data_IF_230197109810
#
_entry.id   IF_230197109810
#
_cell.length_a   1.000
_cell.length_b   1.000
_cell.length_c   1.000
_cell.angle_alpha   90.00
_cell.angle_beta   90.00
_cell.angle_gamma   90.00
#
_symmetry.space_group_name_H-M   'P 1'
#
loop_
_entity.id
_entity.type
_entity.pdbx_description
1 polymer ?
#
# COMPACT_ATOMS: atom_id res chain seq x y z
N UNK A 1 2.85 -36.14 31.42
CA UNK A 1 2.48 -36.50 29.70
C UNK A 1 1.97 -35.15 29.32
N UNK A 2 1.27 -34.36 30.19
CA UNK A 2 0.01 -33.13 29.61
C UNK A 2 1.29 -32.08 29.23
N UNK A 3 2.41 -31.99 29.21
CA UNK A 3 2.99 -30.84 29.09
C UNK A 3 3.27 -29.99 27.18
N UNK A 4 3.27 -31.25 26.76
CA UNK A 4 3.08 -30.62 25.12
C UNK A 4 1.58 -30.73 24.36
N UNK A 5 0.59 -31.35 24.56
CA UNK A 5 -0.86 -31.04 24.03
C UNK A 5 -1.30 -30.20 24.45
N UNK A 6 -1.07 -29.66 26.20
CA UNK A 6 -1.30 -28.28 26.78
C UNK A 6 -0.90 -27.26 25.60
N UNK A 7 0.62 -27.19 25.16
CA UNK A 7 1.78 -26.27 24.81
C UNK A 7 0.62 -25.96 23.53
N UNK A 8 0.80 -27.27 22.95
CA UNK A 8 -0.20 -27.21 20.99
C UNK A 8 -1.51 -26.60 21.14
N UNK A 9 -2.01 -26.92 22.61
CA UNK A 9 -3.72 -26.31 22.39
C UNK A 9 -3.34 -24.35 22.38
N UNK A 10 -2.56 -23.71 23.40
CA UNK A 10 -2.01 -22.67 23.83
C UNK A 10 -1.60 -22.19 22.29
N UNK A 11 -1.05 -22.46 21.83
CA UNK A 11 -0.29 -22.37 20.45
C UNK A 11 -1.87 -21.96 19.38
N UNK A 12 -2.47 -23.10 19.36
CA UNK A 12 -3.63 -23.29 18.34
C UNK A 12 -4.42 -21.74 18.94
N UNK A 13 -4.54 -21.61 19.91
CA UNK A 13 -5.82 -20.82 19.94
C UNK A 13 -5.01 -19.20 19.92
N UNK A 14 -3.57 -19.40 20.46
CA UNK A 14 -2.60 -17.73 20.00
C UNK A 14 -2.98 -18.03 18.30
N UNK A 15 -2.57 -18.54 17.36
CA UNK A 15 -2.58 -18.85 16.06
C UNK A 15 -3.76 -18.39 15.90
N UNK A 16 -5.12 -18.73 16.18
CA UNK A 16 -6.51 -18.53 15.63
C UNK A 16 -6.59 -16.82 15.83
N UNK A 17 -6.21 -16.76 16.80
CA UNK A 17 -6.00 -15.15 17.87
C UNK A 17 -5.68 -13.91 16.02
N UNK A 18 -4.41 -14.33 15.86
CA UNK A 18 -3.49 -14.10 14.94
C UNK A 18 -4.09 -14.22 13.44
N UNK A 19 -4.97 -14.82 13.09
CA UNK A 19 -5.52 -14.86 12.00
C UNK A 19 -6.52 -14.17 11.83
N UNK A 20 -7.43 -13.83 12.57
CA UNK A 20 -8.20 -12.85 13.38
C UNK A 20 -7.74 -11.24 12.90
N UNK A 21 -6.71 -10.96 13.53
CA UNK A 21 -5.89 -10.00 13.53
C UNK A 21 -5.46 -9.77 12.03
N UNK A 22 -4.64 -10.91 11.43
CA UNK A 22 -4.87 -10.46 9.94
C UNK A 22 -5.99 -10.07 9.35
N UNK A 23 -7.06 -10.45 9.48
CA UNK A 23 -8.26 -10.16 8.77
C UNK A 23 -8.68 -8.98 9.15
N UNK A 24 -8.78 -8.34 10.21
CA UNK A 24 -9.02 -7.59 10.74
C UNK A 24 -8.21 -6.04 9.97
N UNK A 25 -6.68 -6.38 10.30
CA UNK A 25 -6.28 -5.24 9.63
C UNK A 25 -6.02 -5.37 8.42
N UNK A 26 -5.94 -6.56 7.49
CA UNK A 26 -6.78 -6.72 5.99
C UNK A 26 -7.67 -5.29 5.50
N UNK A 27 -9.14 -6.07 6.35
CA UNK A 27 -10.03 -4.88 6.31
C UNK A 27 -10.31 -3.53 6.63
N UNK A 28 -9.40 -3.35 7.76
CA UNK A 28 -9.39 -2.21 7.84
C UNK A 28 -8.24 -1.38 6.71
N UNK A 29 -7.62 -2.16 6.09
CA UNK A 29 -6.85 -1.56 5.25
C UNK A 29 -7.25 -0.98 3.62
N UNK A 30 -8.49 -2.26 3.27
CA UNK A 30 -9.61 -2.19 2.44
C UNK A 30 -10.12 -1.07 2.47
N UNK A 31 -10.89 -0.54 4.18
CA UNK A 31 -11.68 0.66 3.82
C UNK A 31 -10.97 1.78 3.89
N UNK A 32 -9.51 1.70 4.58
CA UNK A 32 -8.61 3.04 4.44
C UNK A 32 -8.78 3.32 2.56
N UNK A 33 -8.25 2.51 1.96
CA UNK A 33 -8.12 2.39 0.47
C UNK A 33 -9.63 3.20 -0.16
N UNK A 34 -10.68 2.89 0.39
CA UNK A 34 -12.02 3.36 -0.36
C UNK A 34 -12.09 4.93 -0.16
N UNK A 35 -11.39 5.41 1.26
CA UNK A 35 -12.00 6.45 1.44
C UNK A 35 -10.82 7.58 0.61
N UNK A 36 -9.49 7.10 0.43
CA UNK A 36 -8.95 7.78 -0.88
C UNK A 36 -9.32 7.85 -1.90
N UNK A 37 -10.25 6.83 -2.08
CA UNK A 37 -11.04 6.67 -3.36
C UNK A 37 -12.00 7.92 -3.77
N UNK A 38 -12.60 7.62 -2.80
CA UNK A 38 -13.95 8.89 -2.70
C UNK A 38 -13.35 9.75 -2.58
N UNK A 39 -11.95 10.57 -2.11
CA UNK A 39 -11.66 12.21 -2.36
C UNK A 39 -11.13 12.10 -3.68
N UNK A 40 -10.53 11.33 -4.16
CA UNK A 40 -10.26 11.29 -5.53
C UNK A 40 -11.54 11.38 -6.84
N UNK A 41 -12.83 10.88 -6.42
CA UNK A 41 -14.07 11.09 -7.03
C UNK A 41 -14.64 12.52 -6.78
N UNK A 42 -14.41 13.06 -5.55
CA UNK A 42 -14.81 14.48 -5.51
C UNK A 42 -13.92 15.44 -6.17
N UNK A 43 -12.53 15.35 -6.27
CA UNK A 43 -11.65 16.45 -6.40
C UNK A 43 -12.09 16.38 -7.65
N UNK A 44 -12.26 15.05 -9.17
CA UNK A 44 -12.13 14.59 -10.11
C UNK A 44 -13.44 15.74 -10.49
N UNK A 45 -14.60 15.25 -10.06
CA UNK A 45 -15.97 15.69 -9.89
C UNK A 45 -15.86 17.07 -10.18
N UNK A 46 -15.24 18.11 -9.23
CA UNK A 46 -14.76 19.21 -8.81
C UNK A 46 -14.58 19.85 -9.70
N UNK A 47 -13.16 19.42 -10.44
CA UNK A 47 -12.42 19.64 -12.07
C UNK A 47 -13.13 19.58 -12.75
N UNK A 48 -14.01 19.03 -12.83
CA UNK A 48 -14.79 18.68 -14.21
C UNK A 48 -16.36 19.53 -14.17
N UNK A 49 -16.72 20.05 -13.12
CA UNK A 49 -16.98 21.28 -13.05
C UNK A 49 -16.94 22.81 -13.07
N UNK A 50 -15.59 23.27 -12.73
CA UNK A 50 -15.15 24.04 -13.05
C UNK A 50 -14.32 24.46 -14.55
N UNK A 51 -13.94 23.41 -15.12
CA UNK A 51 -13.64 23.66 -16.45
C UNK A 51 -14.77 23.55 -17.56
N UNK A 52 -16.36 23.00 -17.29
CA UNK A 52 -17.13 23.05 -17.63
C UNK A 52 -17.70 24.72 -17.34
N UNK A 53 -17.49 25.77 -16.34
CA UNK A 53 -17.74 26.83 -16.24
C UNK A 53 -16.55 27.86 -17.06
N UNK A 54 -15.57 27.33 -17.55
CA UNK A 54 -14.59 28.06 -18.01
C UNK A 54 -14.19 29.56 -17.46
N UNK A 55 -13.94 28.77 -16.24
CA UNK A 55 -13.78 30.64 -15.31
C UNK A 55 -12.43 31.33 -15.69
N UNK A 56 -11.45 30.42 -16.35
CA UNK A 56 -10.21 31.44 -16.83
C UNK A 56 -9.37 31.49 -16.23
N UNK A 57 -9.58 30.90 -14.69
CA UNK A 57 -8.58 30.54 -13.66
C UNK A 57 -7.93 29.08 -13.13
N UNK A 58 -6.50 29.37 -12.55
CA UNK A 58 -6.14 28.28 -12.21
C UNK A 58 -6.34 26.92 -11.34
N UNK A 59 -7.94 27.18 -10.84
CA UNK A 59 -8.73 26.78 -9.65
C UNK A 59 -8.33 25.29 -9.76
N UNK A 60 -8.78 24.79 -11.14
CA UNK A 60 -8.80 23.05 -10.98
C UNK A 60 -7.57 22.62 -10.85
N UNK A 61 -6.83 23.18 -11.04
CA UNK A 61 -5.00 22.86 -11.19
C UNK A 61 -4.66 22.55 -9.54
N UNK A 62 -5.38 23.83 -8.76
CA UNK A 62 -4.82 24.09 -7.41
C UNK A 62 -5.91 22.57 -6.83
N UNK A 63 -6.80 22.91 -7.37
CA UNK A 63 -7.81 21.37 -6.12
C UNK A 63 -7.11 20.42 -6.59
N UNK A 64 -6.85 20.25 -7.82
CA UNK A 64 -5.74 18.80 -7.83
C UNK A 64 -4.45 18.58 -7.30
N UNK A 65 -4.10 19.72 -6.90
CA UNK A 65 -2.86 20.00 -5.48
C UNK A 65 -3.05 19.16 -4.61
N UNK A 66 -4.29 19.81 -3.90
CA UNK A 66 -4.80 20.31 -2.66
C UNK A 66 -5.53 18.58 -2.62
N UNK A 67 -6.08 17.51 -3.82
CA UNK A 67 -6.64 16.54 -3.51
C UNK A 67 -5.55 15.28 -3.37
N UNK A 68 -4.25 15.80 -4.12
CA UNK A 68 -3.15 14.67 -3.63
C UNK A 68 -2.40 14.61 -1.82
N UNK A 69 -3.13 15.48 -0.86
CA UNK A 69 -2.59 15.51 0.21
C UNK A 69 -3.33 14.31 0.60
N UNK A 70 -4.36 13.96 0.83
CA UNK A 70 -5.73 12.66 1.33
C UNK A 70 -4.31 11.80 0.59
N UNK A 71 -3.67 11.64 -0.54
CA UNK A 71 -3.18 10.45 -1.40
C UNK A 71 -1.36 10.16 -0.11
N UNK A 72 -0.92 11.18 0.23
CA UNK A 72 0.52 10.78 0.21
C UNK A 72 0.42 10.80 2.38
N UNK A 73 -1.12 11.16 2.45
CA UNK A 73 -1.27 10.66 4.22
C UNK A 73 -2.15 9.48 4.39
N UNK A 74 -2.30 8.77 3.80
CA UNK A 74 -2.98 7.49 3.15
C UNK A 74 -1.99 6.63 2.60
N UNK A 75 -0.94 6.97 2.01
CA UNK A 75 0.43 6.37 1.89
C UNK A 75 1.33 6.04 3.08
N UNK A 76 1.35 7.19 3.85
CA UNK A 76 2.07 7.08 4.98
C UNK A 76 1.55 5.92 6.12
N UNK A 77 0.22 6.20 5.89
CA UNK A 77 -0.38 5.70 6.99
C UNK A 77 -0.29 4.18 6.95
N UNK A 78 -1.07 3.88 5.41
CA UNK A 78 -0.76 2.21 5.01
C UNK A 78 0.67 1.69 4.66
N UNK A 79 1.39 2.38 4.75
CA UNK A 79 2.84 1.62 4.93
C UNK A 79 3.62 1.84 6.14
N UNK A 80 3.61 2.58 6.88
CA UNK A 80 4.90 2.60 7.95
C UNK A 80 3.48 2.48 9.10
N UNK A 81 2.36 2.44 8.75
CA UNK A 81 1.29 1.31 10.49
C UNK A 81 0.81 0.20 9.61
N UNK A 82 -0.12 0.32 9.34
CA UNK A 82 -1.11 -0.89 8.83
C UNK A 82 0.05 -1.73 7.91
N UNK A 83 0.75 -2.13 7.06
CA UNK A 83 1.68 -2.77 6.42
C UNK A 83 2.39 -3.58 7.47
N UNK A 84 2.92 -2.86 8.93
CA UNK A 84 3.81 -3.32 9.74
C UNK A 84 2.76 -4.25 10.69
N UNK A 85 1.65 -3.25 10.89
CA UNK A 85 0.72 -4.06 11.82
C UNK A 85 0.25 -5.71 11.12
N UNK A 86 -0.26 -5.78 10.22
CA UNK A 86 -0.08 -7.09 9.58
C UNK A 86 0.66 -7.89 9.07
N UNK A 87 1.77 -7.44 8.92
CA UNK A 87 3.48 -8.15 8.68
C UNK A 87 3.35 -8.54 9.96
N UNK A 88 3.25 -8.35 11.10
CA UNK A 88 3.66 -8.53 12.73
C UNK A 88 2.87 -10.01 13.08
N UNK A 89 1.54 -9.62 12.59
CA UNK A 89 0.42 -10.53 12.93
C UNK A 89 0.74 -12.27 11.98
N UNK A 90 1.46 -11.66 10.85
CA UNK A 90 1.58 -12.86 10.06
C UNK A 90 2.72 -13.65 10.69
N UNK A 91 3.84 -13.04 10.97
CA UNK A 91 5.37 -13.26 11.36
C UNK A 91 4.82 -13.97 12.61
N UNK A 92 4.21 -13.94 13.38
CA UNK A 92 3.20 -14.32 14.68
C UNK A 92 2.95 -16.26 14.44
N UNK A 93 2.15 -15.98 13.55
CA UNK A 93 0.96 -17.01 12.95
C UNK A 93 2.54 -18.10 12.13
N UNK A 94 3.38 -17.64 11.37
CA UNK A 94 4.14 -18.28 10.44
C UNK A 94 5.09 -19.04 11.58
N UNK A 95 5.55 -18.27 12.49
CA UNK A 95 6.64 -18.89 14.34
C UNK A 95 5.84 -20.18 14.34
N UNK A 96 4.34 -19.77 14.42
CA UNK A 96 3.40 -20.84 15.46
C UNK A 96 3.88 -21.94 14.00
N UNK A 97 3.22 -22.17 13.48
CA UNK A 97 3.30 -23.06 12.20
C UNK A 97 4.34 -23.78 11.71
N UNK A 98 5.63 -22.67 11.96
CA UNK A 98 6.92 -23.49 11.55
C UNK A 98 7.61 -24.60 13.02
N UNK A 99 6.86 -24.00 14.28
CA UNK A 99 6.80 -25.04 15.99
C UNK A 99 6.24 -25.63 15.55
N UNK A 100 5.11 -25.89 15.33
CA UNK A 100 4.05 -26.82 16.41
C UNK A 100 3.39 -27.22 14.80
N UNK A 101 3.16 -27.25 13.75
CA UNK A 101 2.24 -27.24 12.49
C UNK A 101 3.05 -28.89 11.37
N UNK A 102 4.16 -28.50 11.46
CA UNK A 102 5.51 -29.43 10.99
C UNK A 102 5.52 -30.80 11.51
N UNK A 103 5.27 -30.81 12.74
CA UNK A 103 5.38 -32.33 13.54
C UNK A 103 3.79 -32.65 13.88
N UNK A 104 2.72 -32.30 13.10
CA UNK A 104 1.55 -32.46 13.23
C UNK A 104 1.15 -32.84 11.56
N UNK A 105 1.69 -32.30 10.29
CA UNK A 105 1.74 -32.77 9.31
C UNK A 105 0.27 -31.97 8.97
N UNK A 106 0.28 -30.49 9.65
CA UNK A 106 -0.65 -29.52 9.09
C UNK A 106 0.06 -28.56 8.22
N UNK A 107 -0.98 -28.27 6.76
CA UNK A 107 -0.20 -27.39 6.13
C UNK A 107 -0.14 -25.87 6.60
N UNK A 108 1.03 -25.22 6.98
CA UNK A 108 1.02 -23.73 6.96
C UNK A 108 0.75 -22.83 5.96
N UNK A 109 -0.62 -22.50 6.44
CA UNK A 109 -1.07 -21.22 5.58
C UNK A 109 -0.47 -19.65 5.29
N UNK A 110 -0.20 -19.24 6.78
CA UNK A 110 0.63 -17.98 6.28
C UNK A 110 1.99 -17.98 5.71
N UNK A 111 2.83 -19.15 6.20
CA UNK A 111 3.73 -19.44 5.25
C UNK A 111 3.30 -19.61 3.65
N UNK A 112 2.82 -20.71 3.32
CA UNK A 112 2.56 -20.52 2.11
C UNK A 112 2.21 -19.15 1.48
N UNK A 113 1.09 -18.55 2.05
CA UNK A 113 0.58 -16.95 1.71
C UNK A 113 1.66 -15.58 1.20
N UNK A 114 2.79 -15.79 2.03
CA UNK A 114 3.82 -14.92 2.40
C UNK A 114 4.93 -15.35 0.99
N UNK A 115 5.36 -16.75 0.34
CA UNK A 115 5.42 -17.71 -0.15
C UNK A 115 5.28 -16.68 -1.60
N UNK A 116 3.98 -17.28 -1.82
CA UNK A 116 3.04 -17.02 -3.00
C UNK A 116 3.30 -15.54 -3.39
N UNK A 117 3.38 -14.88 -2.80
CA UNK A 117 3.34 -13.12 -2.57
C UNK A 117 4.61 -12.46 -2.89
N UNK A 118 5.83 -13.33 -2.68
CA UNK A 118 7.37 -13.29 -3.04
C UNK A 118 7.68 -13.52 -4.22
N UNK A 119 6.82 -14.88 -4.53
CA UNK A 119 7.40 -15.75 -6.06
C UNK A 119 6.80 -14.87 -6.92
N UNK A 120 5.41 -14.44 -7.02
CA UNK A 120 4.93 -13.62 -7.79
C UNK A 120 4.92 -11.79 -7.86
N UNK A 121 5.94 -11.66 -8.39
CA UNK A 121 6.22 -10.21 -9.32
C UNK A 121 4.74 -9.83 -9.64
N UNK A 122 4.44 -8.08 -9.84
CA UNK A 122 3.62 -7.46 -10.71
C UNK A 122 3.56 -7.76 -12.06
N UNK A 123 3.28 -8.44 -12.77
CA UNK A 123 3.61 -8.57 -14.62
C UNK A 123 3.16 -7.14 -14.95
N UNK A 124 3.99 -6.25 -14.79
CA UNK A 124 4.49 -4.62 -15.35
C UNK A 124 5.03 -4.90 -16.13
N UNK A 125 5.63 -4.68 -17.45
CA UNK A 125 7.11 -4.74 -17.58
C UNK A 125 7.53 -3.45 -17.09
N UNK A 126 8.65 -3.27 -17.17
CA UNK A 126 9.45 -2.07 -16.11
C UNK A 126 9.04 -2.07 -15.11
N UNK A 127 8.23 -2.85 -14.35
CA UNK A 127 8.18 -2.54 -13.07
C UNK A 127 7.90 -4.30 -11.94
N UNK A 128 9.17 -4.46 -11.50
CA UNK A 128 9.69 -5.66 -11.01
C UNK A 128 9.31 -4.98 -9.62
N UNK A 129 8.38 -5.21 -9.27
CA UNK A 129 7.80 -4.86 -7.77
C UNK A 129 7.28 -6.59 -6.90
N UNK A 130 8.98 -7.11 -5.93
CA UNK A 130 8.86 -8.20 -5.44
C UNK A 130 7.99 -8.11 -4.40
N UNK A 131 7.82 -7.21 -3.59
CA UNK A 131 7.94 -7.24 -2.12
C UNK A 131 6.53 -6.50 -2.11
N UNK A 132 5.46 -7.01 -0.62
CA UNK A 132 4.61 -6.06 -0.63
C UNK A 132 4.36 -4.73 -0.60
N UNK A 133 5.52 -3.83 0.13
CA UNK A 133 5.73 -2.63 0.04
C UNK A 133 6.09 -2.34 -1.10
N UNK A 134 6.85 -2.98 -1.91
CA UNK A 134 6.43 -1.68 -3.56
C UNK A 134 5.36 -2.08 -4.03
N UNK A 135 4.89 -3.35 -3.84
CA UNK A 135 3.19 -2.70 -5.10
C UNK A 135 2.57 -1.92 -4.09
N UNK A 136 2.42 -1.48 -2.84
CA UNK A 136 1.81 -0.25 -2.00
C UNK A 136 2.48 0.82 -2.91
N UNK A 137 4.02 1.05 -2.88
CA UNK A 137 4.49 2.33 -3.22
C UNK A 137 3.41 2.73 -4.87
N UNK A 138 3.82 1.31 -5.32
CA UNK A 138 3.42 1.81 -6.73
C UNK A 138 1.94 1.82 -6.75
N UNK A 139 1.03 1.33 -6.03
CA UNK A 139 -0.70 1.86 -5.33
C UNK A 139 -0.55 3.00 -5.54
N UNK A 140 -0.11 3.67 -4.62
CA UNK A 140 -0.18 5.49 -4.24
C UNK A 140 0.70 5.97 -5.95
N UNK A 141 1.92 5.89 -5.82
CA UNK A 141 2.56 6.86 -6.86
C UNK A 141 1.31 6.84 -8.02
N UNK A 142 1.02 6.20 -8.66
CA UNK A 142 -0.12 6.24 -10.12
C UNK A 142 -0.83 7.80 -9.94
N UNK A 143 -1.90 7.53 -9.05
CA UNK A 143 -2.97 8.80 -8.34
C UNK A 143 -2.09 9.95 -7.89
N UNK A 144 -1.00 9.90 -7.51
CA UNK A 144 0.04 10.83 -7.08
C UNK A 144 0.67 11.32 -8.34
N UNK A 145 0.81 10.38 -9.11
CA UNK A 145 1.63 11.15 -10.22
C UNK A 145 0.85 11.85 -11.52
N UNK A 146 -0.36 11.29 -11.74
CA UNK A 146 -1.61 11.87 -11.85
C UNK A 146 -2.14 13.18 -12.23
N UNK A 147 -2.40 12.85 -10.28
CA UNK A 147 -3.01 14.19 -10.18
C UNK A 147 -2.04 15.67 -9.96
N UNK A 148 -0.88 15.48 -9.99
CA UNK A 148 0.02 16.72 -9.47
C UNK A 148 0.25 17.12 -11.05
N UNK A 149 0.71 16.03 -12.08
CA UNK A 149 0.92 16.44 -13.41
C UNK A 149 -0.22 17.12 -13.75
N UNK A 150 -1.42 16.42 -14.08
CA UNK A 150 -2.79 17.04 -14.39
C UNK A 150 -2.55 18.35 -13.69
N UNK A 151 -2.76 18.98 -12.61
CA UNK A 151 -2.78 20.11 -11.79
C UNK A 151 -1.72 20.76 -12.10
N UNK A 152 -0.77 20.37 -12.28
CA UNK A 152 0.58 21.45 -12.70
C UNK A 152 -0.22 21.77 -13.93
N UNK A 153 -0.77 21.38 -14.54
CA UNK A 153 -0.57 21.32 -16.85
C UNK A 153 -1.52 22.38 -16.27
N UNK A 154 -3.07 22.78 -15.70
CA UNK A 154 -3.75 23.22 -15.63
C UNK A 154 -3.28 24.60 -14.97
N UNK A 155 -2.43 24.79 -14.13
CA UNK A 155 -1.82 25.87 -13.67
C UNK A 155 -1.03 26.73 -14.75
N UNK A 156 -0.04 25.78 -15.42
CA UNK A 156 1.33 26.76 -15.94
C UNK A 156 0.74 26.25 -17.36
N UNK A 157 -0.41 25.86 -18.30
CA UNK A 157 -0.63 25.12 -19.50
C UNK A 157 0.95 24.85 -20.09
N UNK A 158 2.14 23.86 -19.77
CA UNK A 158 3.09 23.68 -19.99
C UNK A 158 2.77 22.03 -19.67
N UNK A 159 2.52 20.92 -20.84
CA UNK A 159 2.95 19.44 -21.15
C UNK A 159 4.22 18.89 -20.20
N UNK A 160 5.26 20.04 -21.08
CA UNK A 160 6.37 19.44 -20.54
C UNK A 160 6.42 19.34 -19.09
N UNK A 161 6.74 20.46 -18.40
CA UNK A 161 6.52 20.73 -17.60
C UNK A 161 5.58 20.01 -16.20
N UNK A 162 4.59 19.55 -16.88
CA UNK A 162 4.47 18.60 -16.02
C UNK A 162 4.39 17.36 -16.40
N UNK A 163 4.55 16.87 -17.15
CA UNK A 163 5.24 15.46 -17.27
C UNK A 163 6.32 15.09 -16.74
N UNK A 164 7.34 16.69 -16.72
CA UNK A 164 8.24 16.14 -15.89
C UNK A 164 8.30 16.30 -13.83
N UNK A 165 7.53 17.12 -13.70
CA UNK A 165 6.77 16.97 -12.30
C UNK A 165 6.26 15.73 -11.84
N UNK A 166 5.40 14.97 -12.63
CA UNK A 166 4.81 13.27 -12.42
C UNK A 166 6.20 12.73 -12.49
N UNK A 167 7.12 12.62 -13.41
CA UNK A 167 7.62 11.87 -13.41
C UNK A 167 8.93 12.22 -12.13
N UNK A 168 9.08 13.40 -12.22
CA UNK A 168 10.06 13.47 -10.84
C UNK A 168 9.56 12.81 -9.66
N UNK A 169 8.19 13.11 -8.99
CA UNK A 169 7.48 12.68 -7.63
C UNK A 169 7.41 11.14 -8.03
N UNK A 170 7.41 10.41 -9.21
CA UNK A 170 7.34 9.10 -9.02
C UNK A 170 8.43 8.27 -8.70
N UNK A 171 9.41 9.05 -9.26
CA UNK A 171 10.95 8.57 -9.22
C UNK A 171 11.30 9.19 -7.74
N UNK A 172 10.53 9.91 -7.42
CA UNK A 172 11.33 10.11 -5.61
C UNK A 172 10.58 9.19 -4.99
N UNK A 173 9.46 8.98 -5.31
CA UNK A 173 8.66 7.70 -4.45
C UNK A 173 9.74 6.40 -4.77
N UNK A 174 10.18 6.04 -5.86
CA UNK A 174 10.55 4.77 -6.00
C UNK A 174 12.56 4.66 -5.22
N UNK A 175 12.66 6.18 -5.83
CA UNK A 175 14.47 6.38 -4.82
C UNK A 175 14.26 5.81 -3.11
N UNK A 176 13.02 7.14 -2.83
CA UNK A 176 12.86 6.89 -1.28
C UNK A 176 12.69 4.96 -1.46
N UNK A 177 11.64 4.52 -1.82
CA UNK A 177 11.89 2.56 -1.77
C UNK A 177 12.93 2.19 -1.66
N UNK A 178 13.63 2.33 -2.60
CA UNK A 178 14.78 1.55 -2.55
C UNK A 178 16.05 2.16 -1.94
N UNK A 179 16.01 3.21 -0.83
CA UNK A 179 16.87 3.62 0.01
C UNK A 179 16.28 2.69 1.59
N UNK A 180 15.13 3.19 1.42
CA UNK A 180 14.78 2.47 2.45
C UNK A 180 14.80 0.82 2.81
N UNK A 181 14.83 -0.23 1.97
CA UNK A 181 15.48 -1.23 1.46
C UNK A 181 17.03 -1.69 2.10
N UNK A 182 17.54 -1.14 2.10
CA UNK A 182 19.29 -1.19 2.02
C UNK A 182 19.73 -0.59 3.70
N UNK A 183 18.62 -0.12 4.40
CA UNK A 183 18.73 0.50 5.56
C UNK A 183 18.60 -0.82 6.39
N UNK A 184 17.57 -1.64 6.27
CA UNK A 184 16.67 -3.22 6.66
C UNK A 184 17.77 -4.60 6.40
N UNK A 185 18.72 -4.71 5.33
CA UNK A 185 19.73 -5.55 5.49
C UNK A 185 20.97 -5.79 6.15
N UNK A 186 21.36 -4.44 6.43
CA UNK A 186 22.62 -3.84 7.79
C UNK A 186 22.40 -3.85 8.87
#
# INVERSE_FOLDING_TARGET
MDTYEDKFKVALDVWKEAQVQQRTFNDLLFRIRNIAFVFAGVAVGGVGTLISKDTGLSVPGYLLIFASIPWVSLYLLDRYYYHLLLMAAVRVSEEIEAKFFSQHNIPPLSQYITKFNRDKPIPIPFINAKTGREKVTFFYALPLMTSLGVGFYFIYKNLFASVLVSLAVGGVLLFLEKSSYKKNDD
#
